data_IF_060196102083
#
_entry.id   IF_060196102083
#
_cell.length_a   1.000
_cell.length_b   1.000
_cell.length_c   1.000
_cell.angle_alpha   90.00
_cell.angle_beta   90.00
_cell.angle_gamma   90.00
#
_symmetry.space_group_name_H-M   'P 1'
#
loop_
_entity.id
_entity.type
_entity.pdbx_description
1 polymer ?
#
# COMPACT_ATOMS: atom_id res chain seq x y z
N UNK A 1 -28.04 11.81 -19.47
CA UNK A 1 -26.77 11.30 -18.98
C UNK A 1 -27.13 11.65 -17.09
N UNK A 2 -27.15 11.03 -16.31
CA UNK A 2 -26.62 11.14 -15.21
C UNK A 2 -25.75 12.21 -14.69
N UNK A 3 -25.73 13.43 -14.20
CA UNK A 3 -24.30 13.90 -13.89
C UNK A 3 -23.88 13.61 -12.94
N UNK A 4 -24.67 12.78 -11.87
CA UNK A 4 -24.37 12.47 -10.22
C UNK A 4 -23.78 11.58 -10.43
N UNK A 5 -23.02 10.78 -9.37
CA UNK A 5 -22.47 9.40 -8.96
C UNK A 5 -23.95 8.76 -8.47
N UNK A 6 -23.44 7.44 -8.85
CA UNK A 6 -24.53 6.75 -7.79
C UNK A 6 -23.95 6.48 -6.14
N UNK A 7 -25.37 6.83 -4.95
CA UNK A 7 -25.10 7.01 -3.83
C UNK A 7 -24.10 5.38 -3.43
N UNK A 8 -24.53 4.44 -3.90
CA UNK A 8 -23.45 2.99 -3.83
C UNK A 8 -22.12 3.61 -3.74
N UNK A 9 -21.88 4.23 -4.49
CA UNK A 9 -20.21 5.10 -4.65
C UNK A 9 -19.74 5.54 -3.21
N UNK A 10 -20.61 6.71 -2.52
CA UNK A 10 -20.39 7.01 -1.38
C UNK A 10 -20.35 6.41 -0.21
N UNK A 11 -21.21 5.29 -0.22
CA UNK A 11 -21.01 4.26 0.36
C UNK A 11 -19.91 3.11 0.50
N UNK A 12 -19.23 2.85 -0.57
CA UNK A 12 -17.86 2.07 -0.49
C UNK A 12 -16.89 2.78 -0.49
N UNK A 13 -17.25 4.02 -0.53
CA UNK A 13 -16.19 5.40 -0.11
C UNK A 13 -15.74 5.15 1.65
N UNK A 14 -17.32 5.70 1.88
CA UNK A 14 -16.85 5.69 3.39
C UNK A 14 -16.72 4.70 3.88
N UNK A 15 -17.06 3.37 3.70
CA UNK A 15 -16.56 1.83 3.93
C UNK A 15 -14.95 1.54 4.17
N UNK A 16 -14.35 2.03 2.35
CA UNK A 16 -13.22 2.17 2.34
C UNK A 16 -12.30 2.89 3.77
N UNK A 17 -12.95 3.90 3.44
CA UNK A 17 -11.97 5.04 4.43
C UNK A 17 -11.80 4.58 5.39
N UNK A 18 -13.11 4.30 6.15
CA UNK A 18 -12.66 3.15 7.76
C UNK A 18 -11.95 2.53 7.83
N UNK A 19 -12.21 1.37 6.81
CA UNK A 19 -10.95 0.17 6.41
C UNK A 19 -9.62 0.63 6.47
N UNK A 20 -9.18 1.73 5.84
CA UNK A 20 -8.18 1.92 5.33
C UNK A 20 -7.35 2.67 6.55
N UNK A 21 -8.67 3.60 7.46
CA UNK A 21 -8.10 4.25 8.65
C UNK A 21 -7.40 3.20 9.68
N UNK A 22 -8.20 1.86 9.71
CA UNK A 22 -8.08 1.32 10.53
C UNK A 22 -6.63 0.25 10.16
N UNK A 23 -6.60 0.30 9.31
CA UNK A 23 -5.18 -0.73 8.61
C UNK A 23 -3.49 0.30 8.74
N UNK A 24 -4.00 1.56 8.25
CA UNK A 24 -2.90 2.64 8.76
C UNK A 24 -2.85 2.67 9.88
N UNK A 25 -3.82 2.97 10.91
CA UNK A 25 -3.52 3.17 12.08
C UNK A 25 -2.91 1.74 12.82
N UNK A 26 -3.19 0.93 12.33
CA UNK A 26 -2.04 -0.70 12.98
C UNK A 26 -0.81 -0.54 12.52
N UNK A 27 -0.72 -0.12 11.17
CA UNK A 27 0.37 -0.25 10.27
C UNK A 27 1.46 0.95 11.06
N UNK A 28 1.19 2.14 11.70
CA UNK A 28 1.68 2.87 11.85
C UNK A 28 2.61 3.23 13.83
N UNK A 29 1.66 1.88 13.91
CA UNK A 29 1.90 1.40 15.45
C UNK A 29 3.09 0.11 15.69
N UNK A 30 2.86 -0.83 14.32
CA UNK A 30 3.01 -2.17 14.82
C UNK A 30 4.88 -2.17 15.39
N UNK A 31 5.51 -1.74 14.23
CA UNK A 31 6.65 -2.04 14.61
C UNK A 31 7.04 -1.02 15.56
N UNK A 32 6.66 -0.13 16.06
CA UNK A 32 7.14 0.47 17.65
C UNK A 32 6.86 -0.26 18.89
N UNK A 33 5.32 -0.92 18.71
CA UNK A 33 5.28 -1.65 19.23
C UNK A 33 5.59 -3.51 19.72
N UNK A 34 6.11 -3.82 18.52
CA UNK A 34 7.32 -4.95 18.68
C UNK A 34 8.10 -4.69 19.48
N UNK A 35 8.80 -3.59 18.86
CA UNK A 35 10.17 -2.86 19.50
C UNK A 35 9.99 -2.65 21.46
N UNK A 36 8.95 -1.27 21.35
CA UNK A 36 8.89 -0.94 22.86
C UNK A 36 8.18 -1.83 23.73
N UNK A 37 6.49 -2.49 23.52
CA UNK A 37 6.03 -3.60 24.57
C UNK A 37 6.40 -4.89 24.22
N UNK A 38 7.22 -5.41 23.22
CA UNK A 38 7.04 -6.80 23.13
C UNK A 38 8.41 -7.04 23.05
N UNK A 39 9.51 -6.26 22.90
CA UNK A 39 10.85 -6.54 23.29
C UNK A 39 11.15 -7.12 21.95
N UNK A 40 10.84 -7.79 21.23
CA UNK A 40 11.40 -7.94 19.78
C UNK A 40 12.76 -7.39 19.64
N UNK A 41 13.30 -7.60 18.63
CA UNK A 41 14.70 -6.81 18.01
C UNK A 41 13.88 -6.02 16.74
N UNK A 42 14.88 -5.43 16.05
CA UNK A 42 14.56 -4.65 15.21
C UNK A 42 14.78 -5.55 13.96
N UNK A 43 15.53 -6.43 13.78
CA UNK A 43 16.05 -7.24 12.57
C UNK A 43 14.96 -8.37 12.40
N UNK A 44 14.34 -8.94 13.84
CA UNK A 44 13.17 -9.73 13.97
C UNK A 44 11.69 -8.62 13.69
N UNK A 45 11.50 -7.88 14.02
CA UNK A 45 10.63 -6.45 13.65
C UNK A 45 10.36 -6.62 12.24
N UNK A 46 11.45 -6.02 11.37
CA UNK A 46 11.91 -5.96 9.75
C UNK A 46 11.29 -6.94 9.49
N UNK A 47 11.70 -8.32 10.06
CA UNK A 47 11.15 -9.60 8.96
C UNK A 47 9.44 -9.70 8.66
N UNK A 48 9.29 -9.51 10.61
CA UNK A 48 8.02 -9.78 10.54
C UNK A 48 6.82 -8.78 9.98
N UNK A 49 7.69 -7.41 10.22
CA UNK A 49 6.75 -6.48 9.66
C UNK A 49 6.81 -6.62 7.57
N UNK A 50 7.72 -7.09 7.10
CA UNK A 50 7.62 -7.14 6.14
C UNK A 50 6.63 -8.50 5.50
N UNK A 51 6.99 -9.94 6.21
CA UNK A 51 6.07 -10.97 6.01
C UNK A 51 4.51 -10.64 6.12
N UNK A 52 4.29 -9.98 7.13
CA UNK A 52 2.85 -9.52 7.27
C UNK A 52 2.05 -8.52 6.63
N UNK A 53 2.88 -7.69 5.49
CA UNK A 53 3.03 -7.18 4.92
C UNK A 53 2.29 -7.26 3.60
N UNK A 54 3.42 -8.22 3.26
CA UNK A 54 3.13 -9.11 2.24
C UNK A 54 2.19 -10.05 1.80
N UNK A 55 2.28 -10.68 3.25
CA UNK A 55 0.73 -11.64 3.37
C UNK A 55 -0.62 -11.04 2.76
N UNK A 56 -0.17 -10.02 3.36
CA UNK A 56 -1.43 -8.47 3.53
C UNK A 56 -2.52 -8.32 1.58
N UNK A 57 -0.76 -8.53 0.96
CA UNK A 57 -0.87 -8.18 -0.24
C UNK A 57 -1.55 -9.42 -1.22
N UNK A 58 -0.72 -10.93 -0.65
CA UNK A 58 -0.82 -11.93 -1.41
C UNK A 58 -2.44 -12.30 -1.10
N UNK A 59 -3.04 -12.60 0.00
CA UNK A 59 -4.41 -13.34 0.22
C UNK A 59 -5.47 -12.53 -0.47
N UNK A 60 -5.65 -11.05 -1.02
CA UNK A 60 -6.76 -10.68 -2.17
C UNK A 60 -6.84 -11.35 -3.05
N UNK A 61 -5.88 -12.36 -3.44
CA UNK A 61 -6.22 -13.25 -4.76
C UNK A 61 -7.04 -14.47 -4.58
N UNK A 62 -6.74 -15.03 -2.98
CA UNK A 62 -8.04 -15.82 -3.01
C UNK A 62 -8.89 -15.56 -2.43
N UNK A 63 -9.19 -14.41 -1.34
CA UNK A 63 -10.30 -13.67 -1.28
C UNK A 63 -11.62 -13.10 -2.21
N UNK A 64 -10.61 -12.82 -3.78
CA UNK A 64 -10.73 -12.39 -4.57
C UNK A 64 -11.81 -13.48 -5.27
N UNK A 65 -10.87 -14.63 -5.91
CA UNK A 65 -11.33 -16.17 -6.15
C UNK A 65 -12.43 -16.25 -5.23
N UNK A 66 -12.86 -16.76 -3.71
CA UNK A 66 -13.59 -16.85 -3.39
C UNK A 66 -14.85 -16.38 -3.44
N UNK A 67 -15.10 -15.10 -3.50
CA UNK A 67 -16.30 -14.27 -3.89
C UNK A 67 -16.68 -14.38 -5.41
N UNK A 68 -15.73 -14.59 -6.36
CA UNK A 68 -16.17 -14.94 -7.84
C UNK A 68 -16.53 -16.67 -8.04
N UNK A 69 -16.39 -17.02 -6.72
CA UNK A 69 -16.86 -18.73 -7.45
C UNK A 69 -17.96 -19.21 -6.35
N UNK A 70 -18.01 -18.63 -4.90
CA UNK A 70 -18.59 -19.04 -3.80
C UNK A 70 -19.59 -18.61 -3.86
N UNK A 71 -19.82 -16.95 -2.86
CA UNK A 71 -20.78 -16.57 -2.45
C UNK A 71 -20.91 -15.10 -2.71
N UNK A 72 -19.94 -14.42 -3.32
CA UNK A 72 -20.14 -13.28 -4.06
C UNK A 72 -19.11 -12.32 -3.00
N UNK A 73 -19.37 -10.48 -3.35
CA UNK A 73 -18.23 -9.64 -2.89
C UNK A 73 -18.96 -9.06 -1.48
N UNK A 74 -20.34 -9.04 -1.25
CA UNK A 74 -20.62 -8.68 0.15
C UNK A 74 -20.96 -9.33 1.04
N UNK A 75 -20.41 -10.74 0.86
CA UNK A 75 -20.45 -11.40 2.08
C UNK A 75 -19.44 -11.86 2.12
N UNK A 76 -18.15 -11.61 1.41
CA UNK A 76 -16.37 -11.59 1.63
C UNK A 76 -16.46 -10.21 2.15
N UNK A 77 -16.92 -9.31 2.08
CA UNK A 77 -16.21 -7.84 2.68
C UNK A 77 -16.69 -7.79 4.21
N UNK A 78 -18.13 -8.26 4.49
CA UNK A 78 -18.70 -8.50 6.09
C UNK A 78 -17.62 -9.23 6.40
N UNK A 79 -17.69 -10.92 6.36
CA UNK A 79 -16.93 -11.74 6.89
C UNK A 79 -15.83 -10.97 6.99
N UNK A 80 -14.58 -10.78 6.11
CA UNK A 80 -13.37 -9.91 5.51
C UNK A 80 -13.09 -8.71 7.17
N UNK A 81 -14.45 -8.16 6.87
CA UNK A 81 -14.07 -6.93 8.16
C UNK A 81 -14.44 -7.88 9.14
N UNK A 82 -15.16 -8.38 9.59
CA UNK A 82 -15.66 -9.05 10.77
C UNK A 82 -14.23 -9.31 11.84
N UNK A 83 -13.07 -10.71 10.34
CA UNK A 83 -12.19 -10.66 10.72
C UNK A 83 -11.11 -9.84 11.49
N UNK A 84 -11.10 -8.71 10.29
CA UNK A 84 -10.11 -7.47 11.11
C UNK A 84 -10.48 -6.72 11.97
N UNK A 85 -12.19 -6.59 12.61
CA UNK A 85 -11.99 -6.23 13.61
C UNK A 85 -11.28 -7.19 14.64
N UNK A 86 -11.96 -8.50 14.77
CA UNK A 86 -11.61 -9.31 15.90
C UNK A 86 -9.85 -9.35 15.53
N UNK A 87 -9.19 -8.92 14.85
CA UNK A 87 -7.90 -8.85 15.00
C UNK A 87 -7.16 -7.97 15.42
N UNK A 88 -7.94 -6.53 14.96
CA UNK A 88 -7.36 -5.32 15.62
C UNK A 88 -7.92 -5.37 17.13
N UNK A 89 -8.94 -6.08 17.90
CA UNK A 89 -8.97 -6.08 19.25
C UNK A 89 -8.46 -7.08 19.72
N UNK A 90 -7.88 -8.25 19.02
CA UNK A 90 -6.61 -9.12 19.63
C UNK A 90 -5.27 -8.21 19.55
N UNK A 91 -4.98 -7.05 19.03
CA UNK A 91 -4.03 -6.50 19.01
C UNK A 91 -4.36 -5.56 20.78
N UNK A 92 -4.83 -5.01 20.46
CA UNK A 92 -5.91 -4.10 21.83
C UNK A 92 -5.53 -5.18 23.09
N UNK A 93 -5.85 -6.03 22.96
CA UNK A 93 -5.78 -7.25 23.67
C UNK A 93 -4.35 -7.31 24.27
N UNK A 94 -3.50 -7.85 23.02
CA UNK A 94 -2.27 -7.97 23.32
C UNK A 94 -1.52 -6.89 23.93
N UNK A 95 -2.02 -5.28 23.71
CA UNK A 95 -0.89 -4.43 23.87
C UNK A 95 -1.80 -4.08 25.90
N UNK A 96 -3.07 -4.72 26.02
CA UNK A 96 -3.33 -5.14 27.40
C UNK A 96 -2.65 -5.64 28.60
N UNK A 97 -2.09 -6.95 27.76
CA UNK A 97 -1.05 -7.86 28.64
C UNK A 97 0.09 -7.56 27.91
N UNK A 98 0.60 -6.46 27.90
CA UNK A 98 2.06 -6.23 27.31
C UNK A 98 3.01 -6.72 28.00
N UNK A 99 2.99 -6.93 29.86
CA UNK A 99 3.65 -7.09 30.77
C UNK A 99 3.73 -8.88 30.81
N UNK A 100 2.90 -9.37 30.31
CA UNK A 100 2.84 -10.76 30.30
C UNK A 100 3.09 -11.10 28.72
N UNK A 101 3.83 -11.84 28.43
CA UNK A 101 4.46 -11.66 27.10
C UNK A 101 4.02 -12.82 26.52
N UNK A 102 3.94 -14.28 27.60
CA UNK A 102 3.32 -15.30 27.52
C UNK A 102 1.89 -15.48 26.61
N UNK A 103 1.15 -14.11 26.83
CA UNK A 103 0.13 -13.54 26.49
C UNK A 103 -0.33 -12.74 25.40
N UNK A 104 0.70 -11.92 25.51
CA UNK A 104 0.54 -10.54 24.32
C UNK A 104 1.45 -11.51 23.49
N UNK A 105 2.08 -12.11 23.04
CA UNK A 105 2.71 -12.25 21.80
C UNK A 105 1.40 -13.42 21.08
N UNK A 106 1.31 -14.46 21.52
CA UNK A 106 -0.18 -15.04 21.24
C UNK A 106 -1.39 -14.32 20.23
N UNK A 107 -1.54 -13.25 21.33
CA UNK A 107 -2.72 -12.61 21.22
C UNK A 107 -2.29 -11.29 19.85
N UNK A 108 -1.02 -11.25 19.77
CA UNK A 108 -0.55 -10.65 18.82
C UNK A 108 -0.29 -11.31 17.62
N UNK A 109 0.06 -12.12 16.97
CA UNK A 109 0.33 -12.76 16.03
C UNK A 109 -1.31 -13.94 15.43
N UNK A 110 -2.55 -13.92 17.08
CA UNK A 110 -3.59 -14.28 15.93
C UNK A 110 -4.39 -12.82 15.57
N UNK A 111 -4.27 -11.68 16.35
CA UNK A 111 -4.10 -10.11 15.54
C UNK A 111 -3.98 -10.27 14.01
N UNK A 112 -2.43 -10.57 13.94
CA UNK A 112 -1.91 -10.54 12.54
C UNK A 112 -2.79 -11.17 11.47
N UNK A 113 -2.73 -12.43 12.00
CA UNK A 113 -3.83 -14.02 10.90
C UNK A 113 -4.42 -13.02 11.04
N UNK A 114 -5.62 -13.21 11.91
CA UNK A 114 -6.94 -12.32 11.55
C UNK A 114 -6.85 -11.48 10.61
N UNK A 115 -6.06 -10.33 10.66
CA UNK A 115 -6.36 -9.51 9.31
C UNK A 115 -5.54 -9.54 8.39
N UNK A 116 -4.27 -10.54 8.12
CA UNK A 116 -4.69 -11.31 6.95
C UNK A 116 -5.35 -11.81 6.43
N UNK A 117 -6.09 -12.56 6.68
CA UNK A 117 -7.13 -13.10 6.63
C UNK A 117 -8.47 -12.58 6.10
N UNK A 118 -8.92 -11.47 6.70
CA UNK A 118 -9.92 -10.36 6.31
C UNK A 118 -9.82 -9.35 5.51
N UNK A 119 -8.43 -8.74 5.38
CA UNK A 119 -8.38 -8.00 4.61
C UNK A 119 -8.55 -8.28 3.00
N UNK A 120 -8.06 -9.97 2.91
CA UNK A 120 -7.82 -11.01 1.65
C UNK A 120 -9.21 -11.11 0.95
N UNK A 121 -10.13 -11.12 1.78
CA UNK A 121 -11.56 -11.46 1.81
C UNK A 121 -12.35 -9.77 1.22
N UNK A 122 -11.78 -8.76 1.94
CA UNK A 122 -12.40 -7.26 2.09
C UNK A 122 -11.75 -7.04 0.90
N UNK A 123 -10.43 -6.23 0.68
CA UNK A 123 -9.94 -5.41 0.24
C UNK A 123 -10.22 -5.75 -1.56
N UNK A 124 -10.34 -7.16 -2.23
CA UNK A 124 -10.63 -7.37 -3.86
C UNK A 124 -12.01 -7.25 -4.23
N UNK A 125 -12.85 -7.33 -3.17
CA UNK A 125 -14.06 -7.79 -3.27
C UNK A 125 -14.86 -5.79 -3.38
N UNK A 126 -14.62 -5.37 -2.10
CA UNK A 126 -15.07 -3.93 -2.39
C UNK A 126 -14.34 -3.15 -3.33
N UNK A 127 -13.25 -2.59 -4.08
CA UNK A 127 -13.07 -2.80 -5.68
C UNK A 127 -13.54 -3.03 -6.29
N UNK A 128 -13.97 -4.17 -6.54
CA UNK A 128 -14.68 -4.79 -8.06
C UNK A 128 -16.08 -4.19 -7.64
N UNK A 129 -16.66 -3.79 -6.63
CA UNK A 129 -18.03 -3.20 -6.53
C UNK A 129 -18.20 -1.85 -6.70
N UNK A 130 -17.25 -1.46 -6.84
CA UNK A 130 -17.02 0.19 -7.51
C UNK A 130 -17.35 0.05 -8.89
N UNK A 131 -17.33 -0.91 -9.20
CA UNK A 131 -16.95 -0.99 -11.15
C UNK A 131 -18.54 -1.67 -11.37
N UNK A 132 -19.16 -2.25 -10.78
CA UNK A 132 -20.54 -3.04 -10.83
C UNK A 132 -21.64 -1.75 -10.44
N UNK A 133 -21.54 -0.31 -10.10
CA UNK A 133 -22.18 0.47 -10.08
C UNK A 133 -22.37 0.86 -11.50
N UNK A 134 -21.87 0.90 -12.45
CA UNK A 134 -21.69 1.18 -13.87
C UNK A 134 -21.39 0.18 -15.01
N UNK A 135 -22.52 1.15 -15.38
CA UNK A 135 -22.44 -0.21 -17.55
C UNK A 135 -20.85 -0.01 -17.83
N UNK A 136 -20.64 -0.83 -18.91
CA UNK A 136 -19.21 -0.90 -19.36
C UNK A 136 -18.42 0.32 -20.31
N UNK A 137 -19.29 1.16 -20.22
CA UNK A 137 -19.23 2.08 -21.76
C UNK A 137 -19.89 3.40 -20.36
N UNK A 138 -19.83 3.80 -19.29
CA UNK A 138 -19.75 5.08 -18.39
C UNK A 138 -19.05 5.69 -18.00
N UNK A 139 -18.54 6.56 -18.74
CA UNK A 139 -17.75 7.96 -18.61
C UNK A 139 -17.33 8.01 -17.13
N UNK A 140 -18.05 8.26 -16.84
CA UNK A 140 -18.15 8.29 -15.20
C UNK A 140 -17.26 7.40 -13.72
N UNK A 141 -16.98 6.71 -14.42
CA UNK A 141 -16.14 5.41 -13.81
C UNK A 141 -15.01 5.65 -13.52
N UNK A 142 -14.02 6.23 -14.42
CA UNK A 142 -12.48 6.98 -13.93
C UNK A 142 -13.04 8.28 -12.89
N UNK A 143 -13.67 9.01 -13.03
CA UNK A 143 -14.02 9.75 -11.98
C UNK A 143 -14.50 9.15 -10.48
N UNK A 144 -14.85 8.03 -10.86
CA UNK A 144 -15.62 6.83 -9.61
C UNK A 144 -14.50 6.41 -8.65
N UNK A 145 -13.41 5.92 -9.74
CA UNK A 145 -12.62 5.36 -8.86
C UNK A 145 -10.87 5.85 -8.09
N UNK A 146 -11.72 7.58 -8.82
CA UNK A 146 -10.57 8.39 -8.02
C UNK A 146 -10.73 9.11 -7.23
N UNK A 147 -12.44 8.82 -7.00
CA UNK A 147 -13.09 9.05 -5.52
C UNK A 147 -13.18 8.55 -4.52
N UNK A 148 -13.45 6.88 -5.48
CA UNK A 148 -13.28 6.18 -4.07
C UNK A 148 -11.32 5.87 -3.98
N UNK A 149 -10.45 6.33 -4.57
CA UNK A 149 -9.03 6.64 -4.20
C UNK A 149 -8.88 7.60 -3.15
N UNK A 150 -9.65 8.83 -3.06
CA UNK A 150 -9.42 9.76 -2.44
C UNK A 150 -9.84 9.35 -0.69
N UNK A 151 -10.98 8.42 -0.77
CA UNK A 151 -11.09 7.92 0.40
C UNK A 151 -10.10 7.15 1.37
N UNK A 152 -9.30 6.21 0.46
CA UNK A 152 -8.36 5.62 1.12
C UNK A 152 -7.21 6.15 1.27
N UNK A 153 -7.09 7.28 0.56
CA UNK A 153 -5.56 8.57 1.23
C UNK A 153 -6.14 9.38 2.41
N UNK A 154 -7.84 9.62 2.09
CA UNK A 154 -8.04 10.40 3.64
C UNK A 154 -7.75 9.65 5.19
N UNK A 155 -8.70 8.09 5.16
CA UNK A 155 -8.49 7.32 5.89
C UNK A 155 -6.84 7.14 6.25
N UNK A 156 -6.16 7.00 5.37
CA UNK A 156 -4.75 6.89 5.52
C UNK A 156 -3.56 8.09 6.33
N UNK A 157 -4.42 9.44 5.57
CA UNK A 157 -4.11 10.37 6.17
C UNK A 157 -4.38 11.04 8.05
N UNK A 158 -5.43 10.21 8.34
CA UNK A 158 -5.97 10.70 9.72
C UNK A 158 -5.73 9.35 10.60
N UNK A 159 -5.18 8.58 10.18
CA UNK A 159 -4.70 7.30 10.58
C UNK A 159 -4.06 7.37 12.09
N UNK A 160 -2.73 7.65 11.28
CA UNK A 160 -1.35 7.75 11.94
C UNK A 160 -1.83 8.81 12.80
N UNK A 161 -2.49 10.07 12.67
CA UNK A 161 -2.25 10.90 13.82
C UNK A 161 -3.37 11.25 14.85
N UNK A 162 -4.55 9.88 14.63
CA UNK A 162 -5.85 9.54 15.67
C UNK A 162 -5.02 8.49 16.39
N UNK A 163 -4.55 7.14 15.95
CA UNK A 163 -3.94 5.79 16.61
C UNK A 163 -1.96 6.49 17.05
N UNK A 164 -1.78 7.30 16.26
CA UNK A 164 -0.63 7.65 17.18
C UNK A 164 -0.41 8.30 18.28
N UNK A 165 -1.47 9.39 18.14
CA UNK A 165 -1.68 10.21 19.57
C UNK A 165 -2.18 9.23 20.80
N UNK A 166 -2.85 8.37 20.70
CA UNK A 166 -3.10 7.42 21.60
C UNK A 166 -2.51 6.08 21.89
N UNK A 167 -1.40 6.16 20.71
CA UNK A 167 -0.36 4.96 21.08
C UNK A 167 0.88 4.95 21.37
N UNK A 168 1.25 5.67 20.71
CA UNK A 168 2.55 6.64 20.61
C UNK A 168 2.94 7.48 21.52
N UNK A 169 2.89 7.33 22.65
CA UNK A 169 2.89 8.52 23.44
C UNK A 169 4.05 8.28 24.35
N UNK A 170 5.06 6.94 23.68
CA UNK A 170 6.11 6.65 24.74
C UNK A 170 6.42 5.82 26.17
N UNK A 171 5.04 5.70 26.47
CA UNK A 171 4.47 4.79 27.28
C UNK A 171 3.82 3.60 26.75
N UNK A 172 4.90 2.33 26.45
CA UNK A 172 4.31 0.89 26.31
C UNK A 172 2.81 0.56 26.47
N UNK A 173 2.25 0.77 27.30
CA UNK A 173 0.92 0.84 28.28
C UNK A 173 -0.17 1.34 26.83
N UNK A 174 0.49 2.50 26.37
CA UNK A 174 -0.79 2.92 25.82
C UNK A 174 -0.71 2.48 24.14
N UNK A 175 -0.11 1.45 23.28
CA UNK A 175 -0.15 1.02 22.60
C UNK A 175 -1.69 1.00 21.79
N UNK A 176 -2.47 -0.46 23.41
CA UNK A 176 -3.49 -0.34 23.26
C UNK A 176 -4.53 0.33 22.59
N UNK A 177 -4.31 1.75 23.24
CA UNK A 177 -5.37 2.66 22.71
C UNK A 177 -5.55 3.18 21.41
N UNK A 178 -4.12 3.04 20.77
CA UNK A 178 -4.05 3.27 19.30
C UNK A 178 -4.74 2.07 18.74
N UNK A 179 -5.00 0.54 19.19
CA UNK A 179 -5.06 -0.77 18.26
C UNK A 179 -6.71 -0.47 18.54
N UNK A 180 -7.34 0.33 20.07
CA UNK A 180 -8.65 -0.06 20.35
C UNK A 180 -9.40 0.63 19.27
N UNK A 181 -8.70 2.54 18.63
CA UNK A 181 -9.16 3.02 17.62
C UNK A 181 -9.05 2.78 16.11
N UNK A 182 -7.92 2.00 16.07
CA UNK A 182 -7.83 1.00 14.35
C UNK A 182 -9.14 -0.11 14.74
N UNK A 183 -9.73 -0.83 15.91
CA UNK A 183 -10.77 -1.88 15.79
C UNK A 183 -12.34 -0.97 16.05
N UNK A 184 -12.32 0.42 16.32
CA UNK A 184 -13.20 1.09 15.87
C UNK A 184 -13.49 1.56 14.64
N UNK A 185 -12.53 2.11 14.30
CA UNK A 185 -12.49 2.55 12.45
C UNK A 185 -13.42 1.41 12.04
N UNK A 186 -12.46 0.18 12.43
CA UNK A 186 -12.94 -1.46 11.85
C UNK A 186 -14.15 -1.41 11.69
N UNK A 187 -14.59 -1.61 12.92
CA UNK A 187 -16.40 -1.52 13.48
C UNK A 187 -17.10 -0.42 12.85
N UNK A 188 -16.70 0.70 12.56
CA UNK A 188 -17.28 1.77 11.97
C UNK A 188 -17.50 1.48 10.41
N UNK A 189 -16.62 1.00 9.44
CA UNK A 189 -16.60 0.44 8.54
C UNK A 189 -17.83 -0.54 8.22
N UNK A 190 -17.72 -1.60 9.05
CA UNK A 190 -18.79 -2.65 9.15
C UNK A 190 -19.92 -2.48 9.36
N UNK A 191 -20.43 -1.10 9.90
CA UNK A 191 -22.12 -0.84 10.27
C UNK A 191 -22.32 0.16 9.37
N UNK A 192 -20.98 1.05 8.56
CA UNK A 192 -21.96 1.35 7.66
C UNK A 192 -22.19 0.69 6.75
N UNK A 193 -21.53 -0.04 6.36
CA UNK A 193 -21.72 -1.09 5.24
C UNK A 193 -22.52 -1.64 5.38
N UNK A 194 -22.90 -2.52 6.29
CA UNK A 194 -23.83 -3.16 6.69
C UNK A 194 -25.31 -2.78 6.96
N UNK A 195 -25.35 -1.70 6.89
CA UNK A 195 -27.05 -0.90 7.42
C UNK A 195 -27.49 -0.38 5.53
N UNK A 196 -26.10 -0.01 5.37
CA UNK A 196 -26.73 0.88 3.53
C UNK A 196 -26.94 0.05 2.82
N UNK A 197 -25.90 -1.44 2.79
CA UNK A 197 -25.37 -2.02 1.07
C UNK A 197 -26.84 -2.42 0.84
N UNK A 198 -27.88 -3.17 1.33
CA UNK A 198 -28.99 -3.38 0.71
C UNK A 198 -30.10 -2.30 -0.44
N UNK A 199 -29.31 -0.49 0.24
CA UNK A 199 -30.28 0.36 -0.17
C UNK A 199 -29.50 1.29 -1.27
N UNK A 200 -28.32 1.04 -1.31
CA UNK A 200 -27.42 1.56 -2.20
C UNK A 200 -26.94 1.02 -3.33
N UNK A 201 -26.67 -0.28 -2.89
CA UNK A 201 -25.84 -0.77 -3.89
C UNK A 201 -26.21 -1.91 -5.14
N UNK A 202 -27.10 -0.99 -5.97
CA UNK A 202 -27.63 -1.72 -6.74
C UNK A 202 -27.00 -1.03 -8.16
N UNK A 203 -27.14 -2.16 -9.25
CA UNK A 203 -26.39 -1.41 -10.77
C UNK A 203 -27.38 -0.25 -11.17
N UNK A 204 -27.00 -0.16 -12.31
CA UNK A 204 -28.07 1.28 -12.86
C UNK A 204 -28.82 0.40 -13.32
N UNK A 205 -29.55 -0.85 -13.43
CA UNK A 205 -31.24 -1.31 -13.45
C UNK A 205 -31.96 -1.37 -12.42
N UNK A 206 -31.14 -0.96 -11.31
CA UNK A 206 -31.76 -1.28 -10.03
C UNK A 206 -31.84 -2.40 -9.14
N UNK A 207 -30.68 -4.14 -10.08
CA UNK A 207 -30.66 -4.89 -9.59
C UNK A 207 -29.56 -4.90 -8.08
N UNK A 208 -29.90 -6.38 -7.34
CA UNK A 208 -28.49 -5.59 -6.09
C UNK A 208 -27.13 -6.41 -6.61
N UNK A 209 -26.08 -5.62 -6.71
CA UNK A 209 -25.23 -5.85 -6.70
C UNK A 209 -23.98 -6.70 -5.55
N UNK A 210 -22.94 -7.33 -5.98
CA UNK A 210 -21.79 -8.36 -5.25
C UNK A 210 -22.95 -9.46 -4.35
N UNK A 211 -23.59 -9.84 -5.21
CA UNK A 211 -24.43 -11.32 -4.54
C UNK A 211 -23.73 -12.08 -5.09
N UNK A 212 -24.25 -13.53 -4.81
CA UNK A 212 -23.25 -14.72 -5.07
C UNK A 212 -23.11 -15.16 -6.81
N UNK A 213 -22.06 -15.10 -7.55
CA UNK A 213 -22.63 -15.04 -9.13
C UNK A 213 -23.34 -16.13 -9.64
N UNK A 214 -23.87 -15.87 -10.72
CA UNK A 214 -24.41 -16.86 -11.47
C UNK A 214 -23.53 -17.85 -12.30
N UNK A 215 -23.73 -18.29 -13.05
CA UNK A 215 -22.81 -19.76 -14.28
C UNK A 215 -22.54 -18.56 -15.12
N UNK A 216 -20.97 -18.75 -15.50
CA UNK A 216 -20.36 -18.07 -16.45
C UNK A 216 -20.97 -17.93 -17.82
N UNK A 217 -21.18 -16.97 -18.53
CA UNK A 217 -22.08 -16.58 -20.08
C UNK A 217 -20.86 -17.25 -21.04
N UNK A 218 -21.54 -18.19 -22.12
CA UNK A 218 -20.88 -18.49 -22.86
C UNK A 218 -20.12 -17.81 -23.40
N UNK A 219 -20.61 -16.72 -24.04
CA UNK A 219 -19.38 -16.12 -24.53
C UNK A 219 -17.98 -15.40 -23.66
N UNK A 220 -17.71 -15.02 -22.56
CA UNK A 220 -16.57 -14.98 -21.58
C UNK A 220 -16.14 -16.19 -22.02
N UNK A 221 -16.84 -17.44 -21.76
CA UNK A 221 -15.87 -18.57 -22.09
C UNK A 221 -15.21 -18.72 -23.67
N UNK A 222 -15.80 -18.48 -24.47
CA UNK A 222 -15.34 -18.25 -25.84
C UNK A 222 -14.12 -17.21 -25.69
N UNK A 223 -13.97 -16.19 -25.81
CA UNK A 223 -13.28 -15.28 -25.70
C UNK A 223 -11.78 -15.85 -24.80
N UNK A 224 -12.11 -16.43 -24.17
CA UNK A 224 -10.62 -17.16 -23.41
C UNK A 224 -10.12 -18.32 -23.67
N UNK A 225 -10.93 -18.53 -24.84
CA UNK A 225 -10.13 -20.02 -25.38
C UNK A 225 -9.67 -19.79 -26.69
N UNK A 226 -9.98 -18.27 -27.25
CA UNK A 226 -8.86 -17.95 -28.28
C UNK A 226 -7.22 -17.89 -28.09
N UNK A 227 -6.82 -18.33 -29.44
CA UNK A 227 -5.05 -19.16 -29.22
C UNK A 227 -4.79 -16.93 -28.93
N UNK A 228 -2.94 -17.25 -28.42
CA UNK A 228 -2.79 -16.28 -28.19
C UNK A 228 -2.19 -15.98 -29.49
N UNK A 229 -1.95 -14.69 -29.77
CA UNK A 229 -0.79 -13.88 -30.73
C UNK A 229 0.24 -13.19 -30.30
N UNK A 230 1.06 -13.33 -31.14
CA UNK A 230 2.35 -12.70 -30.94
C UNK A 230 2.24 -11.72 -30.07
N UNK A 231 1.33 -9.98 -30.62
CA UNK A 231 0.80 -9.43 -29.84
C UNK A 231 0.38 -9.55 -28.26
N UNK A 232 -0.15 -10.77 -28.03
CA UNK A 232 0.13 -11.31 -26.39
C UNK A 232 1.03 -11.75 -25.70
N UNK A 233 2.09 -12.49 -26.15
CA UNK A 233 2.95 -12.58 -25.78
C UNK A 233 4.24 -11.06 -25.72
N UNK A 234 4.14 -10.33 -26.96
CA UNK A 234 5.00 -9.39 -26.06
C UNK A 234 4.53 -8.22 -25.10
N UNK A 235 3.06 -8.44 -24.64
CA UNK A 235 2.30 -7.58 -24.20
C UNK A 235 2.21 -8.19 -22.87
N UNK A 236 2.38 -9.56 -22.61
CA UNK A 236 2.52 -10.12 -21.51
C UNK A 236 3.85 -9.73 -20.67
N UNK A 237 5.07 -10.04 -21.69
CA UNK A 237 6.45 -10.09 -21.17
C UNK A 237 6.77 -7.91 -20.78
N UNK A 238 5.93 -7.15 -21.04
CA UNK A 238 6.69 -5.66 -20.56
C UNK A 238 5.36 -5.83 -19.56
N UNK A 239 4.34 -6.55 -19.11
CA UNK A 239 3.36 -6.61 -17.89
C UNK A 239 5.09 -7.29 -16.70
N UNK A 240 5.56 -8.34 -17.11
CA UNK A 240 6.60 -9.32 -16.35
C UNK A 240 7.59 -8.40 -16.20
N UNK A 241 8.21 -7.97 -16.95
CA UNK A 241 9.29 -7.01 -17.01
C UNK A 241 9.04 -5.69 -16.14
N UNK A 242 7.79 -5.17 -16.18
CA UNK A 242 7.23 -3.48 -15.36
C UNK A 242 7.13 -4.48 -13.46
N UNK A 243 6.46 -5.64 -13.66
CA UNK A 243 6.55 -6.16 -12.54
C UNK A 243 7.52 -6.22 -11.75
N UNK A 244 8.63 -6.70 -11.96
CA UNK A 244 9.67 -6.64 -11.52
C UNK A 244 10.58 -5.74 -11.11
N UNK A 245 10.37 -4.47 -11.91
CA UNK A 245 10.91 -3.00 -11.72
C UNK A 245 10.01 -2.46 -10.42
N UNK A 246 8.91 -2.72 -10.65
CA UNK A 246 8.14 -2.52 -9.14
C UNK A 246 8.63 -3.31 -7.74
N UNK A 247 9.03 -3.96 -7.55
CA UNK A 247 9.22 -5.00 -6.65
C UNK A 247 10.50 -4.04 -6.07
N UNK A 248 11.58 -3.60 -6.82
CA UNK A 248 12.37 -2.25 -6.15
C UNK A 248 11.61 -0.90 -5.69
N UNK A 249 10.82 -0.59 -6.41
CA UNK A 249 9.65 0.99 -5.88
C UNK A 249 9.44 0.33 -4.78
N UNK A 250 9.14 -0.87 -4.34
CA UNK A 250 7.72 -0.96 -3.11
C UNK A 250 8.85 -1.20 -1.99
N UNK A 251 9.52 -2.20 -2.28
CA UNK A 251 10.90 -2.27 -1.63
C UNK A 251 11.24 -1.54 -0.61
N UNK A 252 12.12 -0.35 -1.55
CA UNK A 252 12.34 1.09 -0.89
C UNK A 252 11.43 1.87 -0.38
N UNK A 253 9.94 2.20 -1.12
CA UNK A 253 9.09 3.03 -0.42
C UNK A 253 8.39 2.21 0.73
N UNK A 254 7.77 1.15 0.73
CA UNK A 254 7.46 0.21 2.20
C UNK A 254 8.35 0.30 3.66
N UNK A 255 9.73 0.68 3.21
CA UNK A 255 10.76 1.53 4.81
C UNK A 255 9.92 1.84 5.52
N UNK A 256 9.36 2.56 4.99
CA UNK A 256 8.14 4.01 5.46
C UNK A 256 7.22 3.46 7.09
N UNK A 257 7.13 1.96 6.91
CA UNK A 257 6.30 1.69 7.86
C UNK A 257 7.41 1.19 9.16
N UNK A 258 8.72 0.90 8.50
CA UNK A 258 9.55 0.03 9.80
C UNK A 258 10.91 0.93 9.49
N UNK A 259 12.16 0.84 8.40
CA UNK A 259 13.54 1.43 9.06
C UNK A 259 13.37 3.11 8.92
N UNK A 260 12.25 3.08 8.43
CA UNK A 260 12.07 4.51 8.90
C UNK A 260 10.99 5.33 9.99
N UNK A 261 10.69 4.47 10.12
CA UNK A 261 10.15 4.55 11.55
C UNK A 261 11.13 4.29 13.06
N UNK A 262 12.07 3.49 12.93
CA UNK A 262 13.21 3.13 13.67
C UNK A 262 14.10 4.71 13.55
N UNK A 263 14.41 4.88 12.32
CA UNK A 263 15.36 6.65 12.26
C UNK A 263 14.50 7.68 12.44
N UNK A 264 13.10 7.53 12.36
CA UNK A 264 12.30 8.96 12.94
C UNK A 264 12.36 9.14 14.65
N UNK A 265 12.46 7.13 15.36
CA UNK A 265 12.11 7.35 16.56
C UNK A 265 13.87 7.58 17.64
N UNK A 266 14.53 7.44 16.57
CA UNK A 266 15.76 7.46 17.63
C UNK A 266 16.66 8.52 16.88
N UNK A 267 16.80 9.15 15.52
CA UNK A 267 17.67 9.81 15.09
C UNK A 267 16.92 11.56 14.62
N UNK A 268 15.95 11.56 14.72
CA UNK A 268 14.87 12.43 14.60
C UNK A 268 14.78 13.69 15.94
N UNK A 269 15.43 14.85 15.92
CA UNK A 269 14.85 15.89 16.81
C UNK A 269 12.99 16.15 16.84
N UNK A 270 12.25 15.40 17.71
CA UNK A 270 10.98 15.96 17.34
C UNK A 270 10.13 16.58 18.24
N UNK A 271 11.02 17.50 18.87
CA UNK A 271 10.70 18.21 20.01
C UNK A 271 10.44 19.56 18.79
N UNK A 272 8.59 20.15 19.53
CA UNK A 272 7.91 21.23 18.92
C UNK A 272 7.47 22.04 19.63
N UNK A 273 7.46 23.19 20.17
CA UNK A 273 7.12 23.83 21.50
C UNK A 273 6.58 23.22 22.31
N UNK A 274 7.49 22.34 23.04
CA UNK A 274 8.11 21.88 24.34
C UNK A 274 6.61 20.57 24.09
N UNK A 275 6.60 20.19 23.16
CA UNK A 275 5.81 18.63 23.11
C UNK A 275 6.68 17.93 21.92
N UNK A 276 6.68 16.48 21.98
CA UNK A 276 7.17 15.56 21.39
C UNK A 276 6.08 14.86 20.24
N UNK A 277 6.65 15.24 18.87
CA UNK A 277 6.14 14.60 17.68
C UNK A 277 6.08 13.27 18.03
N UNK A 278 5.11 12.42 17.67
CA UNK A 278 5.10 10.65 17.62
C UNK A 278 5.50 10.50 16.22
N UNK A 279 6.04 9.92 16.45
CA UNK A 279 6.98 8.88 15.43
C UNK A 279 5.87 8.03 13.94
N UNK A 280 4.66 7.90 14.65
CA UNK A 280 3.97 7.56 14.07
C UNK A 280 2.90 8.22 12.68
N UNK A 281 2.97 9.82 13.40
CA UNK A 281 2.58 11.03 12.75
C UNK A 281 3.10 10.89 11.55
N UNK A 282 4.33 10.85 11.16
CA UNK A 282 5.46 10.87 9.64
C UNK A 282 5.10 9.97 8.75
N UNK A 283 3.75 9.19 9.18
CA UNK A 283 3.34 8.25 8.53
C UNK A 283 2.19 8.90 7.05
N UNK A 284 1.66 9.75 8.06
CA UNK A 284 0.71 10.69 7.31
C UNK A 284 0.91 11.39 6.41
N UNK A 285 2.79 11.95 6.09
CA UNK A 285 3.08 12.74 5.29
C UNK A 285 2.83 12.32 3.69
N UNK A 286 2.92 10.69 3.50
CA UNK A 286 2.42 10.73 2.01
C UNK A 286 1.34 10.58 1.53
N UNK A 287 0.07 10.02 2.41
CA UNK A 287 -1.31 10.43 2.01
C UNK A 287 -1.56 12.17 1.55
N UNK A 288 -0.76 12.87 2.29
CA UNK A 288 -1.31 14.46 2.42
C UNK A 288 -0.29 14.82 1.23
N UNK A 289 0.74 14.22 0.91
CA UNK A 289 1.36 14.87 -0.39
C UNK A 289 0.46 14.41 -1.30
N UNK A 290 0.19 13.09 -1.50
CA UNK A 290 -0.87 12.55 -2.38
C UNK A 290 -2.06 13.35 -2.52
N UNK A 291 -2.64 13.25 -1.65
CA UNK A 291 -4.00 14.20 -1.48
C UNK A 291 -3.74 16.00 -2.28
N UNK A 292 -2.51 16.50 -2.17
CA UNK A 292 -2.14 17.82 -2.53
C UNK A 292 -1.62 17.89 -4.15
N UNK A 293 -0.93 16.92 -4.34
CA UNK A 293 -0.19 16.77 -5.32
C UNK A 293 -0.73 15.80 -6.28
N UNK A 294 -1.50 14.95 -6.23
CA UNK A 294 -2.33 13.63 -7.36
C UNK A 294 -3.02 14.96 -8.60
N UNK A 295 -3.98 15.93 -8.20
CA UNK A 295 -4.49 16.62 -8.95
C UNK A 295 -3.00 17.26 -9.82
N UNK A 296 -2.42 18.26 -9.23
CA UNK A 296 -1.39 18.84 -10.01
C UNK A 296 -0.42 18.14 -10.90
N UNK A 297 -0.45 16.85 -10.89
CA UNK A 297 0.54 15.93 -11.32
C UNK A 297 -0.30 15.31 -12.42
N UNK A 298 -1.46 14.96 -12.37
CA UNK A 298 -2.20 15.04 -13.00
C UNK A 298 -2.74 15.93 -14.10
N UNK A 299 -3.23 17.06 -13.94
CA UNK A 299 -3.12 18.08 -14.94
C UNK A 299 -1.82 18.90 -15.41
N UNK A 300 -0.74 18.23 -15.13
CA UNK A 300 0.33 18.42 -15.89
C UNK A 300 0.41 17.12 -16.69
N UNK A 301 0.03 16.24 -16.71
CA UNK A 301 0.58 15.08 -17.56
C UNK A 301 -0.71 15.25 -18.62
N UNK A 302 -1.87 15.86 -18.42
CA UNK A 302 -3.09 16.32 -19.76
C UNK A 302 -2.04 17.24 -20.28
N UNK A 303 -1.73 18.25 -19.81
CA UNK A 303 -0.95 19.33 -20.52
C UNK A 303 0.15 18.76 -21.63
N UNK A 304 0.73 17.74 -21.54
CA UNK A 304 1.64 17.51 -21.99
C UNK A 304 1.19 16.23 -23.10
N UNK A 305 0.00 15.89 -22.63
CA UNK A 305 -0.31 14.71 -23.58
C UNK A 305 -1.14 15.85 -25.16
N UNK A 306 -1.67 16.69 -24.28
CA UNK A 306 -2.39 17.63 -25.29
C UNK A 306 -1.49 18.72 -26.58
N UNK A 307 -0.22 18.20 -26.43
CA UNK A 307 1.20 18.73 -26.70
C UNK A 307 1.56 17.66 -27.62
N UNK A 308 1.13 16.34 -27.45
CA UNK A 308 1.52 14.76 -28.03
C UNK A 308 3.49 14.48 -27.16
N UNK A 309 3.21 15.30 -25.96
CA UNK A 309 5.17 15.33 -25.32
C UNK A 309 5.08 14.04 -24.25
N UNK A 310 3.51 13.87 -23.56
CA UNK A 310 3.20 12.91 -22.40
C UNK A 310 4.18 11.44 -22.91
N UNK A 311 5.13 11.11 -21.74
CA UNK A 311 6.04 10.15 -21.72
C UNK A 311 5.32 8.84 -21.64
N UNK A 312 5.60 7.86 -22.31
CA UNK A 312 5.49 6.64 -21.79
C UNK A 312 5.24 6.33 -20.85
N UNK A 313 4.09 5.00 -20.54
CA UNK A 313 4.02 4.43 -19.13
C UNK A 313 5.36 4.05 -17.92
N UNK A 314 5.99 3.55 -19.35
CA UNK A 314 7.61 2.69 -18.56
C UNK A 314 8.11 3.79 -18.06
N UNK A 315 8.26 5.35 -18.82
CA UNK A 315 9.04 5.80 -18.40
C UNK A 315 8.86 6.76 -17.42
N UNK A 316 7.28 7.00 -17.55
CA UNK A 316 6.80 7.63 -15.98
C UNK A 316 7.49 7.29 -14.52
N UNK A 317 7.34 5.41 -14.69
CA UNK A 317 7.49 4.76 -13.84
C UNK A 317 8.84 4.68 -13.63
N UNK A 318 9.91 5.05 -14.76
CA UNK A 318 11.19 5.22 -14.46
C UNK A 318 11.22 6.55 -13.59
N UNK A 319 11.18 7.54 -13.89
CA UNK A 319 10.75 8.43 -13.00
C UNK A 319 10.46 8.51 -11.58
N UNK A 320 9.39 7.67 -11.48
CA UNK A 320 8.96 7.29 -10.14
C UNK A 320 9.93 6.71 -9.02
N UNK A 321 10.56 5.36 -9.97
CA UNK A 321 12.12 4.95 -9.18
C UNK A 321 13.29 5.97 -8.84
N UNK A 322 13.32 6.93 -9.63
CA UNK A 322 14.71 8.03 -9.87
C UNK A 322 14.11 9.10 -8.78
N UNK A 323 12.94 9.36 -8.71
CA UNK A 323 12.26 10.28 -7.61
C UNK A 323 12.40 9.65 -5.76
N UNK A 324 12.22 8.85 -6.03
CA UNK A 324 12.71 6.99 -4.97
C UNK A 324 14.25 7.75 -4.00
N UNK A 325 15.06 7.28 -5.36
CA UNK A 325 16.83 7.20 -5.34
C UNK A 325 16.84 8.40 -4.77
N UNK A 326 16.25 10.22 -5.36
CA UNK A 326 16.55 11.21 -5.07
C UNK A 326 15.73 11.44 -3.78
N UNK A 327 14.82 10.82 -3.19
CA UNK A 327 14.69 10.90 -1.72
C UNK A 327 15.24 10.28 -0.65
N UNK A 328 16.19 9.21 -1.27
CA UNK A 328 17.09 8.38 -0.21
C UNK A 328 18.40 9.04 -0.31
N UNK A 329 18.71 9.84 -1.12
CA UNK A 329 20.07 10.70 -1.33
C UNK A 329 20.14 12.08 -0.20
N UNK A 330 18.24 12.62 -0.36
CA UNK A 330 18.12 13.71 0.34
C UNK A 330 18.72 13.41 1.96
N UNK A 331 17.93 12.17 2.54
CA UNK A 331 18.54 11.60 3.89
C UNK A 331 19.41 11.18 3.89
N UNK A 332 20.29 10.25 3.76
CA UNK A 332 21.44 9.89 3.29
C UNK A 332 22.05 11.56 3.55
N UNK A 333 22.26 12.51 2.70
CA UNK A 333 23.12 13.50 2.91
C UNK A 333 22.81 14.27 4.58
N UNK A 334 21.69 14.16 4.64
CA UNK A 334 21.43 14.73 5.96
C UNK A 334 22.25 13.75 7.06
N UNK A 335 22.14 12.58 7.04
CA UNK A 335 23.13 11.62 7.95
C UNK A 335 24.28 11.71 7.72
N UNK A 336 25.16 11.78 6.73
CA UNK A 336 26.56 11.91 5.89
C UNK A 336 27.97 12.30 7.46
N UNK A 337 27.12 13.43 7.96
CA UNK A 337 28.43 14.04 8.94
C UNK A 337 27.48 14.16 10.38
N UNK A 338 26.56 13.51 10.64
CA UNK A 338 25.87 13.99 12.02
C UNK A 338 26.90 13.31 13.10
N UNK A 339 27.49 14.20 13.84
CA UNK A 339 28.25 13.42 15.12
C UNK A 339 27.22 13.08 16.04
N UNK A 340 27.90 11.86 16.99
CA UNK A 340 27.10 11.49 17.82
C UNK A 340 26.33 11.64 18.53
N UNK A 341 24.95 11.06 18.90
CA UNK A 341 24.08 12.00 19.86
C UNK A 341 23.30 13.36 19.56
N UNK A 342 24.04 13.83 18.09
CA UNK A 342 22.89 15.22 17.51
C UNK A 342 21.82 14.40 17.04
N UNK A 343 20.37 15.05 17.04
CA UNK A 343 19.20 14.48 16.43
C UNK A 343 19.37 15.17 15.28
N UNK A 344 18.52 15.16 13.73
CA UNK A 344 18.46 15.67 12.86
C UNK A 344 17.30 16.12 13.00
N UNK A 345 17.09 17.46 11.98
CA UNK A 345 15.94 17.72 12.02
C UNK A 345 14.87 16.78 10.88
N UNK A 346 13.44 17.33 11.22
CA UNK A 346 12.30 16.34 11.03
C UNK A 346 12.43 16.78 9.39
N UNK A 347 12.86 17.70 9.25
CA UNK A 347 12.54 18.53 7.33
C UNK A 347 13.46 17.37 6.87
N UNK A 348 14.26 16.72 6.56
CA UNK A 348 15.23 15.73 5.91
C UNK A 348 14.07 14.55 5.59
N UNK A 349 13.71 13.78 6.79
CA UNK A 349 12.38 12.90 6.39
C UNK A 349 11.41 13.50 5.34
N UNK A 350 10.95 14.79 5.71
CA UNK A 350 9.63 15.62 5.28
C UNK A 350 9.91 15.75 3.67
N UNK A 351 11.16 16.10 3.13
CA UNK A 351 11.51 16.38 2.04
C UNK A 351 11.58 14.63 1.36
N UNK A 352 12.07 13.92 2.30
CA UNK A 352 11.97 12.40 1.88
C UNK A 352 10.62 12.09 1.34
N UNK A 353 10.05 11.97 1.95
CA UNK A 353 7.98 11.60 2.12
C UNK A 353 7.50 12.23 0.41
N UNK A 354 8.06 13.28 0.83
CA UNK A 354 7.38 14.30 -0.53
C UNK A 354 7.90 13.92 -1.89
N UNK A 355 9.39 13.79 -1.67
CA UNK A 355 10.24 12.89 -3.06
C UNK A 355 9.43 11.41 -3.35
N UNK A 356 9.08 10.67 -2.01
CA UNK A 356 8.60 9.31 -2.42
C UNK A 356 7.01 9.55 -3.43
N UNK A 357 6.39 9.82 -2.41
CA UNK A 357 5.04 10.32 -2.94
C UNK A 357 4.88 11.02 -4.16
N UNK A 358 5.93 11.74 -4.76
CA UNK A 358 6.19 11.90 -6.35
C UNK A 358 6.24 11.05 -7.01
N UNK A 359 7.51 10.22 -6.84
CA UNK A 359 7.61 9.02 -7.08
C UNK A 359 6.25 8.19 -7.35
N UNK A 360 5.60 7.71 -6.09
CA UNK A 360 4.64 7.16 -6.33
C UNK A 360 3.15 7.45 -7.40
N UNK A 361 3.15 8.76 -7.55
CA UNK A 361 2.09 9.22 -8.23
C UNK A 361 2.53 8.96 -9.64
N UNK A 362 3.86 8.86 -9.98
CA UNK A 362 4.25 8.62 -11.21
C UNK A 362 4.86 6.61 -11.59
N UNK A 363 4.20 6.24 -10.94
CA UNK A 363 4.21 4.71 -11.14
C UNK A 363 2.77 4.10 -10.71
N UNK A 364 2.20 4.31 -9.40
CA UNK A 364 0.63 3.99 -8.46
C UNK A 364 -0.42 3.82 -9.88
N UNK A 365 -0.52 4.68 -10.01
CA UNK A 365 -2.04 4.52 -10.58
C UNK A 365 -1.72 4.00 -12.37
N UNK A 366 -0.49 4.28 -12.96
CA UNK A 366 -0.43 3.51 -14.01
C UNK A 366 -0.33 2.22 -14.09
N UNK A 367 0.38 1.72 -12.83
CA UNK A 367 0.88 0.34 -12.88
C UNK A 367 -0.53 -0.51 -13.55
N UNK A 368 -1.18 -0.63 -12.57
CA UNK A 368 -3.03 -1.37 -12.73
C UNK A 368 -3.24 -1.09 -13.55
N UNK A 369 -3.24 0.03 -13.87
CA UNK A 369 -4.01 0.73 -15.56
C UNK A 369 -3.41 0.01 -16.81
N UNK A 370 -1.89 -0.43 -16.45
CA UNK A 370 -1.27 -1.27 -17.86
C UNK A 370 -1.55 -2.66 -17.79
N UNK A 371 -1.42 -3.06 -16.59
CA UNK A 371 -2.11 -4.86 -16.30
C UNK A 371 -2.87 -5.04 -16.93
N UNK A 372 -4.16 -4.38 -16.54
CA UNK A 372 -5.66 -3.80 -17.47
C UNK A 372 -5.57 -4.01 -18.68
N UNK A 373 -5.08 -2.93 -19.27
CA UNK A 373 -4.75 -3.43 -20.98
C UNK A 373 -4.44 -3.53 -21.51
N UNK A 374 -3.03 -4.02 -21.27
CA UNK A 374 -2.33 -5.11 -21.81
C UNK A 374 -2.47 -6.58 -21.79
N UNK A 375 -2.92 -6.70 -21.08
CA UNK A 375 -3.42 -8.71 -20.52
C UNK A 375 -4.54 -9.00 -21.28
N UNK A 376 -3.98 -10.17 -21.95
CA UNK A 376 -4.96 -11.13 -22.91
C UNK A 376 -6.17 -11.50 -21.91
N UNK A 377 -7.12 -11.55 -22.67
CA UNK A 377 -8.58 -11.92 -21.73
C UNK A 377 -8.33 -13.40 -21.36
N UNK A 378 -7.60 -13.80 -21.99
CA UNK A 378 -7.43 -15.47 -21.06
C UNK A 378 -6.96 -15.53 -20.05
N UNK A 379 -5.51 -14.49 -19.44
CA UNK A 379 -5.11 -14.30 -19.19
C UNK A 379 -5.21 -12.99 -18.08
N UNK A 380 -5.86 -12.46 -18.04
CA UNK A 380 -6.40 -11.28 -17.46
C UNK A 380 -6.14 -11.30 -16.04
N UNK A 381 -7.36 -12.26 -15.17
CA UNK A 381 -6.68 -12.36 -13.96
C UNK A 381 -5.52 -13.27 -13.16
N UNK A 382 -4.93 -14.23 -14.23
CA UNK A 382 -3.62 -14.87 -14.04
C UNK A 382 -2.88 -13.40 -13.54
N UNK A 383 -2.84 -12.16 -15.04
CA UNK A 383 -1.54 -11.49 -14.64
C UNK A 383 -1.60 -10.28 -13.73
N UNK A 384 -3.21 -10.03 -13.21
CA UNK A 384 -3.08 -9.35 -11.95
C UNK A 384 -2.79 -9.92 -10.71
N UNK A 385 -3.17 -11.32 -10.97
CA UNK A 385 -2.30 -12.18 -9.92
C UNK A 385 -1.29 -11.92 -10.05
N UNK A 386 -0.29 -11.56 -10.90
CA UNK A 386 1.28 -11.40 -11.06
C UNK A 386 1.72 -10.17 -10.28
N UNK A 387 0.90 -9.15 -10.78
CA UNK A 387 1.33 -7.52 -10.26
C UNK A 387 0.88 -7.46 -8.88
N UNK A 388 -0.12 -8.19 -8.43
CA UNK A 388 -0.08 -8.55 -6.90
C UNK A 388 0.95 -9.40 -5.67
N UNK A 389 1.58 -10.42 -6.53
CA UNK A 389 2.28 -10.96 -6.09
C UNK A 389 3.20 -10.49 -6.18
N UNK A 390 4.16 -9.52 -7.32
CA UNK A 390 4.99 -8.45 -7.22
C UNK A 390 5.29 -7.60 -5.81
N UNK A 391 3.88 -7.06 -5.27
CA UNK A 391 3.55 -6.50 -4.24
C UNK A 391 4.14 -7.04 -2.92
N UNK A 392 3.36 -8.17 -3.18
CA UNK A 392 3.70 -8.93 -1.88
C UNK A 392 5.43 -9.50 -1.93
N UNK A 393 5.61 -9.83 -2.96
CA UNK A 393 7.65 -10.28 -3.05
C UNK A 393 8.11 -8.99 -2.19
N UNK A 394 7.75 -7.73 -3.03
CA UNK A 394 8.39 -6.28 -2.35
C UNK A 394 8.17 -6.21 -1.32
N UNK A 395 6.95 -6.22 -0.22
CA UNK A 395 6.94 -6.28 1.35
C UNK A 395 7.86 -7.19 2.03
N UNK A 396 7.95 -8.52 1.55
CA UNK A 396 8.40 -9.36 2.08
C UNK A 396 10.00 -8.67 1.77
N UNK A 397 10.53 -8.41 0.20
CA UNK A 397 11.36 -7.82 0.56
C UNK A 397 12.55 -6.58 0.89
N UNK A 398 11.18 -5.85 1.27
CA UNK A 398 11.38 -4.89 2.73
C UNK A 398 11.62 -4.94 3.44
N UNK A 399 10.88 -5.77 4.26
CA UNK A 399 11.23 -6.49 5.42
C UNK A 399 13.13 -6.99 5.41
N UNK A 400 13.14 -7.76 4.68
CA UNK A 400 14.59 -8.04 4.52
C UNK A 400 15.68 -6.83 4.24
N UNK A 401 15.37 -6.27 4.14
CA UNK A 401 15.89 -4.95 3.49
C UNK A 401 16.40 -3.99 4.87
N UNK A 402 15.04 -3.74 5.53
CA UNK A 402 14.95 -3.15 6.12
C UNK A 402 15.78 -3.78 7.55
N UNK A 403 15.84 -5.24 7.94
CA UNK A 403 17.26 -5.91 8.78
C UNK A 403 18.23 -5.40 8.34
N UNK A 404 18.85 -4.78 7.44
CA UNK A 404 20.14 -4.21 7.44
C UNK A 404 20.41 -2.86 8.35
N UNK A 405 19.21 -2.51 8.65
CA UNK A 405 19.26 -1.00 9.81
C UNK A 405 20.71 -1.50 10.52
N UNK A 406 21.41 -0.33 10.48
CA UNK A 406 22.88 -0.57 11.19
C UNK A 406 22.09 -0.36 13.26
N UNK A 407 23.32 -1.05 13.97
CA UNK A 407 22.70 -0.89 15.77
C UNK A 407 23.86 -0.79 15.97
N UNK A 408 24.11 0.77 16.93
CA UNK A 408 25.31 0.85 17.49
C UNK A 408 25.55 -1.10 18.72
N UNK A 409 26.67 -1.31 18.47
CA UNK A 409 26.93 -2.25 19.40
C UNK A 409 26.37 -3.84 18.76
N UNK A 410 26.33 -3.86 17.87
CA UNK A 410 25.96 -5.05 17.03
C UNK A 410 26.42 -5.29 15.80
N UNK A 411 27.07 -6.56 15.54
CA UNK A 411 27.98 -6.33 13.89
C UNK A 411 27.12 -5.67 12.87
N UNK A 412 27.72 -5.01 11.91
CA UNK A 412 27.47 -4.51 10.84
C UNK A 412 26.75 -5.57 9.57
N UNK A 413 25.46 -4.98 9.17
CA UNK A 413 25.04 -5.82 8.61
C UNK A 413 25.63 -6.25 7.07
N UNK A 414 25.93 -7.29 6.53
CA UNK A 414 26.45 -7.63 5.40
C UNK A 414 25.33 -7.67 4.15
N UNK A 415 25.30 -7.14 3.24
CA UNK A 415 25.19 -7.36 2.07
C UNK A 415 25.55 -7.66 0.80
N UNK A 416 26.20 -8.95 0.40
CA UNK A 416 26.58 -9.08 -1.25
C UNK A 416 27.88 -8.88 -1.00
N UNK A 417 28.42 -8.43 0.39
CA UNK A 417 29.93 -8.37 0.48
C UNK A 417 30.53 -6.88 0.85
N UNK A 418 29.38 -6.35 0.91
CA UNK A 418 28.80 -4.74 1.38
C UNK A 418 28.87 -4.71 3.08
N UNK A 419 29.79 -4.00 3.69
CA UNK A 419 29.23 -4.16 5.02
C UNK A 419 28.80 -2.46 4.78
N UNK A 420 26.97 -2.45 6.10
CA UNK A 420 26.18 -1.36 6.46
C UNK A 420 27.06 -1.00 7.89
N UNK A 421 27.58 -0.24 7.56
CA UNK A 421 28.05 0.39 8.88
C UNK A 421 27.55 1.69 8.89
N UNK A 422 27.06 2.65 8.85
CA UNK A 422 26.49 3.65 8.69
C UNK A 422 25.28 3.73 8.54
N UNK A 423 24.18 5.01 8.89
CA UNK A 423 22.96 5.01 8.12
C UNK A 423 23.35 5.83 6.88
N UNK A 424 24.24 6.40 6.70
CA UNK A 424 24.30 6.67 5.26
C UNK A 424 24.68 5.78 4.16
N UNK A 425 25.25 4.73 4.64
CA UNK A 425 25.47 3.57 4.03
C UNK A 425 24.04 2.67 3.32
N UNK A 426 23.40 2.67 4.89
CA UNK A 426 21.87 2.35 4.64
C UNK A 426 21.41 2.79 3.75
N UNK A 427 21.24 4.37 3.75
CA UNK A 427 20.28 4.76 2.93
C UNK A 427 21.21 4.83 1.46
N UNK A 428 22.21 5.29 1.54
CA UNK A 428 22.92 4.98 -0.20
C UNK A 428 22.67 3.65 -1.15
N UNK A 429 22.32 2.24 -0.24
CA UNK A 429 21.73 1.27 -0.74
C UNK A 429 20.77 1.19 -1.37
N UNK A 430 19.99 1.97 -0.57
CA UNK A 430 18.57 2.60 -0.92
C UNK A 430 18.77 3.57 -2.88
N UNK A 431 19.72 4.13 -2.02
CA UNK A 431 19.81 5.18 -3.77
C UNK A 431 20.79 4.36 -4.89
N UNK A 432 20.94 3.60 -5.07
CA UNK A 432 22.25 2.68 -5.49
C UNK A 432 20.94 2.10 -6.39
N UNK A 433 20.28 1.34 -5.37
CA UNK A 433 19.09 0.02 -5.66
C UNK A 433 18.12 1.04 -6.51
N UNK A 434 17.58 1.96 -6.44
CA UNK A 434 16.37 2.47 -7.19
C UNK A 434 16.53 3.30 -8.10
N UNK A 435 18.44 4.16 -8.06
CA UNK A 435 18.90 4.62 -9.25
C UNK A 435 18.96 3.54 -10.29
N UNK A 436 19.75 2.12 -10.02
CA UNK A 436 19.84 1.06 -10.82
C UNK A 436 18.87 0.83 -11.67
N UNK A 437 17.76 0.57 -10.79
CA UNK A 437 16.27 0.12 -11.27
C UNK A 437 15.49 1.15 -12.30
N UNK A 438 15.80 2.57 -11.76
CA UNK A 438 15.06 3.66 -12.62
C UNK A 438 15.79 3.69 -13.99
N UNK A 439 17.60 3.45 -14.23
CA UNK A 439 17.81 4.01 -15.30
C UNK A 439 17.95 2.91 -15.98
N UNK A 440 18.00 1.58 -15.74
CA UNK A 440 17.80 0.15 -16.58
C UNK A 440 16.01 0.38 -17.12
N UNK A 441 15.20 0.72 -16.04
CA UNK A 441 14.00 1.04 -16.99
C UNK A 441 13.85 2.07 -18.02
N UNK A 442 14.35 2.73 -17.23
CA UNK A 442 14.34 4.02 -18.45
C UNK A 442 14.84 3.39 -19.84
N UNK A 443 16.25 3.26 -19.86
CA UNK A 443 17.22 2.73 -21.01
C UNK A 443 16.10 1.45 -21.71
N UNK A 444 15.48 1.00 -20.99
CA UNK A 444 14.56 -0.39 -21.25
C UNK A 444 13.30 -0.20 -22.55
N UNK A 445 12.94 1.51 -21.87
CA UNK A 445 11.37 2.35 -22.10
C UNK A 445 11.04 1.73 -24.05
N UNK A 446 12.24 2.05 -24.31
CA UNK A 446 11.71 2.30 -25.97
C UNK A 446 11.42 0.91 -26.61
N UNK A 447 12.22 -0.10 -26.10
CA UNK A 447 12.14 -1.28 -26.08
C UNK A 447 10.83 -1.68 -25.61
N UNK A 448 10.05 -1.59 -24.39
CA UNK A 448 8.85 -1.74 -23.80
C UNK A 448 7.81 -1.15 -24.64
N UNK A 449 8.07 0.09 -24.79
CA UNK A 449 6.82 0.72 -25.57
C UNK A 449 6.38 0.34 -27.09
N UNK A 450 7.86 0.17 -27.61
CA UNK A 450 7.45 -0.87 -29.50
C UNK A 450 6.38 -2.21 -29.01
N UNK A 451 6.89 -2.64 -27.72
CA UNK A 451 6.09 -4.06 -27.26
C UNK A 451 4.82 -3.83 -26.75
N UNK A 452 4.37 -2.84 -26.51
CA UNK A 452 2.44 -2.59 -26.14
C UNK A 452 1.97 -2.09 -27.55
N UNK A 453 2.25 -1.85 -28.48
CA UNK A 453 1.61 -1.80 -29.70
C UNK A 453 0.47 -0.84 -29.65
N UNK A 454 1.20 0.33 -29.32
CA UNK A 454 -0.07 1.54 -29.10
C UNK A 454 -0.50 1.74 -28.44
N UNK A 455 -0.66 1.23 -27.35
CA UNK A 455 -0.86 1.40 -25.82
C UNK A 455 -0.41 2.03 -25.14
N UNK A 456 -0.64 3.20 -24.50
CA UNK A 456 -0.34 3.95 -23.63
C UNK A 456 -0.29 4.33 -22.62
#
# INVERSE_FOLDING_TARGET
MHTTHPRGLYLLFATEMWERFSYYGNRALLALFMLSALSFDKHFTAALYGQYTGLVFLTPLIGGYIADRFWGNRRSIMVGGVLMALGQYSLFASGSYYTQLDIAIPLFYLGLGLIILGNGLFKPNISTMVGQLYTAQDKRKDAAYTIFYMGINLGSFFAPLICGTLGDTGNPADFRWGFFAAGTGMVMSLLVFAFFQRKYLVDPQGNQIGLAPEHRSQAQTARRNEPLTRTDYDRMLVIGVISFFVIFFWAAFEQAGVSLTFFANENLDRQVFGWTVPTSWFQSLNPVFVLIFAPILAQFWVKLANKDREPASPTKMAYGLLLLSAGFLVIALGVKQVAPGVKLSMMWLVAMYWLHSMGELCLSPIGLSLVNKLAPAKFASLLMGVWFLSTAAANWFAGILAGFYPEAGKPAPQFLGWEIVSLNDFFMFFVMMSFAAGGLLLLSTSFLQKRMHGVN
#
